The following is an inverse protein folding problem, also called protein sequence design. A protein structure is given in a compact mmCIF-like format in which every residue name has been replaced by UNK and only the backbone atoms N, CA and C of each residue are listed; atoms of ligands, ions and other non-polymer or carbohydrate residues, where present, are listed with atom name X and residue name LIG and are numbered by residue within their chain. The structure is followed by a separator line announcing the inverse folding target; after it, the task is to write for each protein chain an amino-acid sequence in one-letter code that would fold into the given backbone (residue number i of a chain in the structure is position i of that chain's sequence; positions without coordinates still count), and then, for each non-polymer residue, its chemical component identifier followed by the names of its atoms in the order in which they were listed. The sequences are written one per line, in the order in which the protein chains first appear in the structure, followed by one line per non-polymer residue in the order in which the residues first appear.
data_IF_024736746511
#
_entry.id   IF_024736746511
#
_cell.length_a   1.000
_cell.length_b   1.000
_cell.length_c   1.000
_cell.angle_alpha   90.00
_cell.angle_beta   90.00
_cell.angle_gamma   90.00
#
_symmetry.space_group_name_H-M   'P 1'
#
loop_
_entity.id
_entity.type
_entity.pdbx_description
1 polymer ?
#
# COMPACT_ATOMS: atom_id res chain seq x y z
N UNK A 1 -0.85 34.68 3.81
CA UNK A 1 -0.06 33.58 4.33
C UNK A 1 -0.63 32.32 3.99
N UNK A 2 -0.03 32.00 2.59
CA UNK A 2 -0.86 30.58 1.32
C UNK A 2 -0.04 28.89 2.00
N UNK A 3 -0.77 28.37 3.34
CA UNK A 3 -0.52 27.29 3.00
C UNK A 3 -0.03 26.39 2.39
N UNK A 4 0.87 25.95 2.21
CA UNK A 4 1.47 24.90 0.59
C UNK A 4 0.25 23.69 0.92
N UNK A 5 -0.72 23.37 0.12
CA UNK A 5 -1.39 22.22 0.14
C UNK A 5 -0.48 21.09 0.32
N UNK A 6 -1.19 20.82 1.93
CA UNK A 6 -0.90 19.34 2.07
C UNK A 6 -1.34 18.35 1.92
N UNK A 7 -0.96 17.59 0.80
CA UNK A 7 -1.12 16.33 -0.31
C UNK A 7 -1.63 15.23 0.80
N UNK A 8 -2.73 14.67 0.85
CA UNK A 8 -3.30 13.82 1.62
C UNK A 8 -1.89 12.25 1.85
N UNK A 9 -1.66 12.23 2.77
CA UNK A 9 -0.79 10.64 3.48
C UNK A 9 -0.96 9.68 3.22
N UNK A 10 -2.42 9.45 2.13
CA UNK A 10 -2.82 8.03 1.43
C UNK A 10 -2.79 8.00 0.25
N UNK A 11 -2.41 9.41 -0.32
CA UNK A 11 -1.84 9.07 -2.31
C UNK A 11 -0.61 9.54 -1.95
N UNK A 12 -0.14 10.39 -0.98
CA UNK A 12 1.40 11.01 -0.90
C UNK A 12 1.67 9.39 -0.29
N UNK A 13 2.21 8.59 -0.64
CA UNK A 13 3.49 7.18 -0.57
C UNK A 13 4.00 8.08 -2.11
N UNK A 14 3.60 8.77 -3.26
CA UNK A 14 4.28 8.66 -4.92
C UNK A 14 3.67 9.76 -5.32
N UNK A 15 4.89 10.87 -5.12
CA UNK A 15 4.79 12.04 -6.06
C UNK A 15 5.89 12.31 -6.60
N UNK A 16 6.85 12.19 -7.65
CA UNK A 16 7.81 12.93 -8.55
C UNK A 16 8.83 13.04 -8.08
N UNK A 17 10.13 12.43 -8.32
CA UNK A 17 11.13 13.28 -9.55
C UNK A 17 11.87 12.17 -9.94
N UNK A 18 11.95 11.55 -11.75
CA UNK A 18 12.39 10.77 -12.13
C UNK A 18 13.61 11.31 -12.09
N UNK A 19 14.57 10.75 -11.10
CA UNK A 19 16.14 10.32 -11.72
C UNK A 19 15.84 8.81 -12.35
N UNK A 20 16.63 8.64 -13.86
CA UNK A 20 16.32 7.35 -14.20
C UNK A 20 17.55 6.62 -13.51
N UNK A 21 17.16 5.98 -12.58
CA UNK A 21 18.25 4.94 -11.64
C UNK A 21 18.19 3.57 -12.96
N UNK A 22 19.40 3.76 -13.18
CA UNK A 22 19.78 2.10 -14.41
C UNK A 22 19.41 0.99 -13.84
N UNK A 23 18.52 0.66 -14.72
CA UNK A 23 18.46 -0.44 -14.57
C UNK A 23 19.54 -1.66 -14.33
N UNK A 24 20.34 -2.68 -13.36
CA UNK A 24 20.85 -3.47 -13.04
C UNK A 24 21.02 -3.83 -12.04
N UNK A 25 20.47 -4.52 -10.77
CA UNK A 25 20.15 -5.54 -10.39
C UNK A 25 19.23 -6.34 -10.93
N UNK A 26 19.33 -7.81 -11.31
CA UNK A 26 18.53 -9.15 -11.63
C UNK A 26 18.44 -9.00 -9.69
N UNK A 27 17.68 -8.30 -8.90
CA UNK A 27 17.46 -8.51 -7.12
C UNK A 27 15.87 -9.26 -7.62
N UNK A 28 16.62 -10.88 -6.55
CA UNK A 28 15.69 -11.10 -6.48
C UNK A 28 14.50 -10.59 -5.45
N UNK A 29 13.14 -11.00 -6.09
CA UNK A 29 11.90 -10.51 -5.28
C UNK A 29 11.95 -10.92 -3.83
N UNK A 30 11.03 -10.11 -2.97
CA UNK A 30 11.14 -10.63 -1.51
C UNK A 30 10.88 -12.06 -1.21
N UNK A 31 11.39 -12.51 -0.66
CA UNK A 31 11.45 -13.95 -0.68
C UNK A 31 9.63 -14.21 -0.02
N UNK A 32 9.26 -14.84 -0.73
CA UNK A 32 7.84 -15.20 0.22
C UNK A 32 7.36 -16.85 0.02
N UNK A 33 6.74 -16.95 0.83
CA UNK A 33 5.99 -18.54 1.14
C UNK A 33 5.41 -18.34 0.05
N UNK A 34 5.28 -19.53 -0.51
CA UNK A 34 4.56 -20.79 -1.52
C UNK A 34 2.89 -19.65 -1.72
N UNK A 35 2.80 -19.33 -2.88
CA UNK A 35 1.60 -18.33 -3.17
C UNK A 35 0.37 -19.46 -3.18
N UNK A 36 -0.10 -20.52 -2.97
CA UNK A 36 -1.02 -21.15 -3.09
C UNK A 36 -2.33 -20.75 -2.09
N UNK A 37 -3.93 -20.54 -2.63
CA UNK A 37 -4.09 -19.73 -1.69
C UNK A 37 -4.70 -20.43 -0.64
N UNK A 38 -4.82 -21.69 -0.17
CA UNK A 38 -4.57 -22.72 1.16
C UNK A 38 -3.66 -22.19 2.03
N UNK A 39 -2.94 -21.62 1.87
CA UNK A 39 -1.50 -21.30 2.36
C UNK A 39 -1.01 -19.63 2.76
N UNK A 40 -2.02 -18.73 2.08
CA UNK A 40 -2.16 -17.33 2.09
C UNK A 40 -2.31 -16.61 3.11
N UNK A 41 -1.93 -16.02 3.97
CA UNK A 41 -2.18 -15.48 5.49
C UNK A 41 -3.59 -14.98 5.35
N UNK A 42 -4.12 -14.77 4.13
CA UNK A 42 -5.35 -14.06 4.28
C UNK A 42 -6.74 -14.84 3.41
N UNK A 43 -8.06 -14.53 3.57
CA UNK A 43 -9.39 -15.16 3.10
C UNK A 43 -10.55 -13.85 2.17
N UNK A 44 -11.28 -14.58 1.17
CA UNK A 44 -12.30 -13.41 0.78
C UNK A 44 -12.60 -13.09 2.56
N UNK A 45 -13.47 -12.27 2.36
CA UNK A 45 -14.29 -11.42 3.30
C UNK A 45 -13.85 -10.70 4.29
N UNK A 46 -12.23 -10.91 4.26
CA UNK A 46 -11.38 -10.14 5.27
C UNK A 46 -12.19 -8.75 5.05
N UNK A 47 -11.82 -7.47 6.33
CA UNK A 47 -12.16 -6.68 6.31
C UNK A 47 -11.07 -5.87 7.58
N UNK A 48 -10.08 -4.83 7.15
CA UNK A 48 -9.27 -3.95 8.26
C UNK A 48 -9.57 -2.70 8.25
N UNK A 49 -9.47 -1.81 9.35
CA UNK A 49 -10.14 -0.49 9.23
C UNK A 49 -9.51 0.27 10.28
N UNK A 50 -8.69 0.90 9.53
CA UNK A 50 -7.66 2.34 10.34
C UNK A 50 -7.72 3.61 10.38
N UNK A 51 -7.58 3.94 11.90
CA UNK A 51 -7.70 5.61 12.13
C UNK A 51 -6.27 6.36 11.84
N UNK A 52 -6.38 7.33 10.93
CA UNK A 52 -5.37 8.33 10.60
C UNK A 52 -5.35 9.39 11.57
N UNK A 53 -3.79 9.55 12.16
CA UNK A 53 -3.33 10.98 13.07
C UNK A 53 -2.75 11.30 12.61
N UNK A 54 -3.21 13.01 12.58
CA UNK A 54 -1.64 13.80 12.07
C UNK A 54 -1.56 14.44 13.06
N UNK A 55 0.09 15.09 13.37
CA UNK A 55 0.85 15.34 14.23
C UNK A 55 1.41 16.46 13.63
N UNK A 56 1.23 17.99 13.58
CA UNK A 56 2.16 18.76 13.09
C UNK A 56 2.15 19.73 14.95
N UNK A 57 3.32 20.29 15.46
CA UNK A 57 2.99 21.41 16.41
C UNK A 57 1.94 21.29 17.54
N UNK A 58 0.94 22.03 17.11
CA UNK A 58 -0.07 22.06 18.27
C UNK A 58 -1.14 21.12 17.73
N UNK A 59 -1.34 20.66 16.23
CA UNK A 59 -2.53 19.73 15.85
C UNK A 59 -1.07 18.48 16.21
N UNK A 60 -2.76 17.58 17.06
CA UNK A 60 -2.92 15.84 16.80
C UNK A 60 -3.84 15.78 16.88
N UNK A 61 -4.59 15.41 16.00
CA UNK A 61 -6.39 14.81 15.49
C UNK A 61 -6.22 13.96 14.82
N UNK A 62 -7.23 12.96 14.73
CA UNK A 62 -7.72 11.78 14.34
C UNK A 62 -8.32 12.54 13.04
N UNK A 63 -8.15 12.65 11.93
CA UNK A 63 -8.42 12.99 10.25
C UNK A 63 -9.00 12.33 9.54
N UNK A 64 -8.62 10.81 9.56
CA UNK A 64 -9.29 10.70 8.05
C UNK A 64 -9.25 8.95 9.17
N UNK A 65 -9.93 8.01 7.51
CA UNK A 65 -10.09 6.68 8.22
C UNK A 65 -9.65 6.09 6.84
N UNK A 66 -9.11 4.86 7.17
CA UNK A 66 -8.81 3.76 5.95
C UNK A 66 -9.78 2.80 6.14
N UNK A 67 -9.98 1.53 4.87
CA UNK A 67 -9.98 0.44 5.14
C UNK A 67 -9.75 -0.21 3.76
N UNK A 68 -9.13 -1.63 3.81
CA UNK A 68 -8.94 -2.21 3.32
C UNK A 68 -9.74 -3.93 3.51
N UNK A 69 -10.23 -3.70 2.33
CA UNK A 69 -10.79 -5.22 2.08
C UNK A 69 -10.08 -5.87 1.05
N UNK A 70 -11.19 -7.82 1.38
CA UNK A 70 -10.39 -8.30 -0.27
C UNK A 70 -11.51 -9.50 0.09
N UNK A 71 -12.31 -9.69 -1.00
CA UNK A 71 -13.26 -10.56 -1.34
C UNK A 71 -12.80 -11.78 -2.66
N UNK A 72 -13.61 -12.72 -2.71
CA UNK A 72 -13.64 -13.18 -3.91
C UNK A 72 -14.48 -13.31 -4.65
N UNK A 73 -14.31 -12.38 -6.21
CA UNK A 73 -15.23 -12.30 -7.38
C UNK A 73 -14.60 -13.00 -8.97
N UNK A 74 -15.86 -12.66 -9.68
CA UNK A 74 -15.30 -13.13 -11.13
C UNK A 74 -15.09 -12.17 -11.91
N UNK A 75 -13.61 -12.34 -12.43
CA UNK A 75 -13.21 -11.41 -13.50
C UNK A 75 -12.93 -12.26 -14.50
N UNK A 76 -13.30 -11.96 -16.07
CA UNK A 76 -13.09 -12.36 -17.12
C UNK A 76 -12.96 -13.70 -17.43
N UNK A 77 -14.47 -14.61 -16.49
CA UNK A 77 -14.64 -16.21 -16.50
C UNK A 77 -13.90 -16.43 -15.54
N UNK A 78 -13.00 -15.73 -14.61
CA UNK A 78 -11.88 -16.78 -13.76
C UNK A 78 -12.56 -16.16 -12.05
N UNK A 79 -12.10 -17.01 -11.38
CA UNK A 79 -12.16 -16.24 -9.73
C UNK A 79 -10.83 -15.87 -9.48
N UNK A 80 -10.77 -14.78 -9.09
CA UNK A 80 -9.82 -13.66 -8.46
C UNK A 80 -9.73 -13.49 -7.22
N UNK A 81 -9.21 -12.58 -6.84
CA UNK A 81 -9.84 -11.90 -5.19
C UNK A 81 -9.78 -10.83 -5.64
N UNK A 82 -10.50 -9.86 -5.16
CA UNK A 82 -10.79 -8.64 -5.21
C UNK A 82 -10.02 -7.46 -4.03
N UNK A 83 -9.16 -6.88 -4.20
CA UNK A 83 -8.67 -6.17 -2.97
C UNK A 83 -9.24 -4.55 -3.08
N UNK A 84 -9.65 -4.28 -1.64
CA UNK A 84 -10.08 -2.68 -2.19
C UNK A 84 -9.27 -1.90 -0.61
N UNK A 85 -8.46 -0.76 -1.13
CA UNK A 85 -8.11 0.23 -0.32
C UNK A 85 -9.43 1.59 -0.67
N UNK A 86 -9.74 1.68 0.83
CA UNK A 86 -10.88 3.23 0.57
C UNK A 86 -9.89 4.20 1.64
N UNK A 87 -8.98 4.95 1.45
CA UNK A 87 -9.26 6.52 2.34
C UNK A 87 -10.17 7.53 1.81
N UNK A 88 -10.46 8.13 3.51
CA UNK A 88 -11.57 9.40 3.68
C UNK A 88 -11.02 10.42 4.60
N UNK A 89 -11.15 11.57 4.16
CA UNK A 89 -11.27 12.94 5.26
C UNK A 89 -12.34 12.49 6.39
N UNK A 90 -12.36 12.96 7.34
CA UNK A 90 -13.39 12.43 8.53
C UNK A 90 -13.92 13.61 8.40
N UNK A 91 -15.59 13.82 8.16
CA UNK A 91 -16.58 14.57 7.78
C UNK A 91 -16.04 16.16 8.79
N UNK A 92 -15.77 16.14 9.63
CA UNK A 92 -15.59 17.52 10.60
C UNK A 92 -14.25 17.83 9.71
N UNK A 93 -13.40 17.38 9.47
CA UNK A 93 -11.99 17.97 8.69
C UNK A 93 -12.46 18.07 6.93
N UNK A 94 -13.02 17.92 6.63
CA UNK A 94 -13.72 17.92 4.82
C UNK A 94 -13.77 19.67 4.46
N UNK A 95 -14.01 20.18 5.87
CA UNK A 95 -13.72 21.87 4.89
C UNK A 95 -12.90 22.38 5.25
N UNK A 96 -11.56 21.94 5.58
CA UNK A 96 -10.06 21.99 5.69
C UNK A 96 -9.34 21.45 4.81
N UNK A 97 -9.57 20.46 4.75
CA UNK A 97 -9.04 19.25 3.72
C UNK A 97 -10.10 18.14 3.07
N UNK A 98 -10.00 18.13 1.78
CA UNK A 98 -11.14 16.84 1.39
C UNK A 98 -9.97 15.94 0.43
N UNK A 99 -10.07 14.40 1.11
CA UNK A 99 -9.09 13.46 0.37
C UNK A 99 -10.29 12.73 0.68
N UNK A 100 -10.45 11.80 -0.45
CA UNK A 100 -11.24 10.47 -0.96
C UNK A 100 -9.90 9.54 -2.05
N UNK A 101 -9.66 8.68 -1.38
CA UNK A 101 -8.92 7.94 -2.49
C UNK A 101 -9.21 6.43 -2.23
N UNK A 102 -9.08 5.57 -3.52
CA UNK A 102 -10.32 3.98 -3.77
C UNK A 102 -9.53 3.45 -4.59
N UNK A 103 -8.83 2.64 -4.24
CA UNK A 103 -7.81 1.89 -5.24
C UNK A 103 -8.32 0.15 -5.09
N UNK A 104 -8.51 -0.06 -6.30
CA UNK A 104 -8.90 -1.30 -6.63
C UNK A 104 -8.19 -2.12 -7.12
N UNK A 105 -7.79 -3.39 -6.88
CA UNK A 105 -6.71 -4.74 -7.79
C UNK A 105 -7.66 -5.97 -7.58
N UNK A 106 -7.45 -6.44 -8.70
CA UNK A 106 -7.96 -8.05 -9.21
C UNK A 106 -7.13 -8.47 -9.07
N UNK A 107 -6.31 -9.63 -8.78
CA UNK A 107 -5.26 -10.71 -9.01
C UNK A 107 -5.71 -12.27 -8.76
N UNK A 108 -5.02 -12.92 -9.33
CA UNK A 108 -4.96 -14.44 -9.00
C UNK A 108 -4.94 -15.16 -7.95
N UNK A 109 -5.86 -16.30 -7.68
CA UNK A 109 -5.56 -17.01 -6.42
C UNK A 109 -4.77 -17.71 -5.58
N UNK A 110 -4.08 -17.79 -7.01
CA UNK A 110 -2.81 -18.91 -6.47
C UNK A 110 -1.82 -17.81 -7.29
N UNK A 111 -0.35 -17.79 -7.20
CA UNK A 111 0.30 -17.26 -7.27
C UNK A 111 0.76 -15.59 -7.37
N UNK A 112 -0.59 -15.03 -6.91
CA UNK A 112 -1.00 -13.57 -6.51
C UNK A 112 -0.23 -12.99 -8.09
N UNK A 113 -0.46 -12.94 -9.40
CA UNK A 113 -0.69 -12.52 -10.26
C UNK A 113 -1.26 -11.12 -10.53
N UNK A 114 -1.41 -9.72 -10.81
CA UNK A 114 -2.25 -8.49 -10.89
C UNK A 114 -3.19 -8.99 -12.49
N UNK A 115 -4.16 -8.73 -12.22
CA UNK A 115 -5.05 -9.00 -13.63
C UNK A 115 -5.72 -7.14 -13.93
N UNK A 116 -6.09 -7.11 -13.17
CA UNK A 116 -6.53 -5.61 -13.30
C UNK A 116 -6.35 -4.60 -12.10
N UNK A 117 -6.04 -3.26 -12.57
CA UNK A 117 -6.12 -2.04 -10.99
C UNK A 117 -7.37 -1.16 -11.51
N UNK A 118 -7.94 -0.28 -10.50
CA UNK A 118 -8.28 1.20 -10.69
C UNK A 118 -7.85 1.91 -9.69
N UNK A 119 -7.85 3.06 -9.91
CA UNK A 119 -7.49 4.38 -8.82
C UNK A 119 -8.50 5.29 -8.92
N UNK A 120 -8.98 5.55 -7.86
CA UNK A 120 -9.78 7.09 -8.53
C UNK A 120 -8.77 8.17 -6.82
N UNK A 121 -9.05 8.96 -7.35
CA UNK A 121 -8.28 9.93 -6.37
C UNK A 121 -8.93 11.37 -6.15
N UNK A 122 -9.51 12.06 -5.06
CA UNK A 122 -10.01 12.95 -5.59
C UNK A 122 -9.86 13.85 -3.99
N UNK A 123 -8.48 15.12 -4.08
CA UNK A 123 -7.86 16.06 -3.29
C UNK A 123 -7.68 17.70 -3.84
N UNK A 124 -9.35 17.98 -2.68
CA UNK A 124 -9.97 19.47 -2.88
C UNK A 124 -10.75 19.38 -4.33
N UNK A 125 -10.00 20.43 -5.14
CA UNK A 125 -10.56 20.49 -6.68
C UNK A 125 -9.37 19.26 -7.56
N UNK A 126 -8.38 18.88 -7.45
CA UNK A 126 -7.59 17.98 -7.71
C UNK A 126 -8.60 16.31 -8.10
N UNK A 127 -8.25 16.06 -9.06
CA UNK A 127 -8.66 14.60 -9.50
C UNK A 127 -8.13 13.47 -10.57
N UNK A 128 -8.08 12.24 -10.06
CA UNK A 128 -7.37 11.21 -10.69
C UNK A 128 -8.12 10.41 -11.15
N UNK A 129 -7.56 9.65 -12.15
CA UNK A 129 -8.35 7.92 -12.45
C UNK A 129 -7.21 7.21 -13.17
N UNK A 130 -6.46 6.18 -13.08
CA UNK A 130 -5.91 4.70 -13.16
C UNK A 130 -6.88 4.16 -13.90
N UNK A 131 -7.10 3.13 -14.68
CA UNK A 131 -7.00 1.70 -14.97
C UNK A 131 -5.69 0.83 -15.89
N UNK A 132 -5.53 0.22 -14.94
CA UNK A 132 -4.01 -0.76 -15.59
C UNK A 132 -4.80 -2.21 -15.99
N UNK A 133 -4.31 -2.78 -17.09
CA UNK A 133 -4.71 -3.94 -17.66
C UNK A 133 -3.40 -4.73 -18.09
N UNK A 134 -3.34 -5.64 -17.16
CA UNK A 134 -1.74 -6.69 -17.11
C UNK A 134 -1.81 -7.85 -18.04
N UNK A 135 -1.04 -7.95 -19.05
CA UNK A 135 -0.80 -8.85 -19.85
C UNK A 135 0.58 -9.72 -19.31
N UNK A 136 -0.16 -10.99 -19.14
CA UNK A 136 1.10 -11.98 -19.06
C UNK A 136 0.86 -12.76 -20.09
N UNK A 137 0.84 -12.41 -21.48
CA UNK A 137 1.39 -13.51 -22.61
C UNK A 137 2.76 -13.64 -22.50
N UNK A 138 3.48 -15.08 -22.40
CA UNK A 138 5.16 -15.06 -22.74
C UNK A 138 5.56 -14.57 -24.01
N UNK A 139 6.80 -13.40 -23.76
CA UNK A 139 6.64 -12.34 -24.63
C UNK A 139 6.24 -11.42 -25.15
N UNK A 140 4.99 -10.63 -24.56
CA UNK A 140 4.62 -9.64 -24.72
C UNK A 140 4.22 -8.95 -23.03
N UNK A 141 4.74 -9.50 -22.47
CA UNK A 141 4.47 -8.62 -20.50
C UNK A 141 3.96 -7.52 -20.29
N UNK A 142 3.20 -7.04 -20.71
CA UNK A 142 3.05 -5.53 -20.62
C UNK A 142 2.09 -4.92 -19.41
N UNK A 143 1.80 -3.69 -18.66
CA UNK A 143 0.37 -2.84 -18.21
C UNK A 143 0.22 -2.36 -19.31
N UNK A 144 -1.02 -1.86 -20.02
CA UNK A 144 -1.67 -1.19 -20.75
C UNK A 144 -2.56 -0.31 -19.43
N UNK A 145 -2.08 0.98 -19.63
CA UNK A 145 -2.64 2.02 -19.11
C UNK A 145 -3.64 3.34 -19.43
N UNK A 146 -4.74 3.76 -18.87
CA UNK A 146 -5.51 4.38 -19.61
C UNK A 146 -5.46 5.81 -18.04
N UNK A 147 -5.45 6.28 -18.12
CA UNK A 147 -5.11 7.44 -17.23
C UNK A 147 -5.99 8.62 -17.47
N UNK A 148 -6.26 9.56 -16.41
CA UNK A 148 -7.06 10.70 -16.58
C UNK A 148 -6.79 11.37 -15.35
N UNK A 149 -6.29 13.04 -15.13
CA UNK A 149 -6.17 13.80 -14.25
C UNK A 149 -6.83 15.50 -14.73
N UNK A 150 -6.96 15.99 -14.05
CA UNK A 150 -7.47 17.66 -13.90
C UNK A 150 -6.39 18.23 -14.38
N UNK A 151 -5.17 17.94 -14.55
CA UNK A 151 -4.25 18.89 -14.76
C UNK A 151 -3.49 18.43 -16.80
N UNK A 152 -3.55 17.59 -16.81
CA UNK A 152 -3.22 16.70 -18.12
C UNK A 152 -4.16 16.29 -18.76
N UNK A 153 -6.14 15.68 -18.79
CA UNK A 153 -6.71 15.06 -19.09
C UNK A 153 -6.44 13.88 -19.20
N UNK A 154 -7.23 13.01 -20.30
CA UNK A 154 -7.41 11.88 -20.58
C UNK A 154 -5.57 11.39 -21.48
N UNK A 155 -4.93 10.37 -20.95
CA UNK A 155 -3.78 9.73 -22.14
C UNK A 155 -3.85 8.28 -21.19
N UNK A 156 -2.82 7.48 -22.04
CA UNK A 156 -2.80 5.97 -22.33
C UNK A 156 -1.13 6.10 -22.41
N UNK A 157 -0.50 4.56 -21.39
CA UNK A 157 0.56 4.37 -21.57
C UNK A 157 0.82 3.21 -21.79
N UNK A 158 2.16 2.57 -21.88
CA UNK A 158 1.93 0.91 -22.23
C UNK A 158 3.27 1.03 -21.08
N UNK A 159 3.52 0.03 -20.01
CA UNK A 159 4.07 0.21 -18.55
C UNK A 159 5.10 -1.37 -18.70
N UNK A 160 6.35 -1.67 -18.44
CA UNK A 160 6.84 -2.98 -18.37
C UNK A 160 6.33 -3.51 -17.10
N UNK A 161 6.21 -4.65 -17.38
CA UNK A 161 5.60 -6.10 -16.28
C UNK A 161 6.53 -6.58 -16.22
N UNK A 162 7.34 -7.06 -14.98
CA UNK A 162 8.12 -7.93 -14.26
C UNK A 162 7.70 -8.57 -13.34
N UNK A 163 8.79 -9.82 -13.43
CA UNK A 163 7.87 -11.01 -12.30
C UNK A 163 7.59 -10.18 -10.83
N UNK A 164 8.27 -9.23 -10.57
CA UNK A 164 7.93 -8.10 -9.07
C UNK A 164 7.20 -7.08 -9.11
N UNK A 165 6.28 -6.92 -10.41
CA UNK A 165 5.70 -5.70 -10.20
C UNK A 165 4.36 -5.91 -10.14
N UNK A 166 3.81 -5.22 -8.82
CA UNK A 166 2.55 -5.23 -8.35
C UNK A 166 1.69 -3.89 -8.89
N UNK A 167 0.41 -3.77 -8.38
CA UNK A 167 0.15 -2.70 -8.11
C UNK A 167 -0.11 -1.98 -5.89
N UNK A 168 -0.62 -1.23 -5.94
CA UNK A 168 -0.34 -0.87 -4.60
C UNK A 168 -1.27 -2.03 -3.45
N UNK A 169 -2.91 -1.61 -3.76
CA UNK A 169 -3.42 -3.36 -2.82
C UNK A 169 -2.77 -4.55 -3.05
N UNK A 170 -2.15 -5.02 -4.26
CA UNK A 170 -1.89 -6.55 -4.21
C UNK A 170 -0.51 -6.76 -3.53
N UNK A 171 0.29 -5.35 -4.03
CA UNK A 171 1.78 -5.32 -2.68
C UNK A 171 1.90 -5.35 -1.36
N UNK A 172 1.17 -4.80 -0.79
CA UNK A 172 0.18 -4.97 1.03
C UNK A 172 -0.10 -6.80 1.15
N UNK A 173 -0.54 -7.58 0.14
CA UNK A 173 -1.18 -8.65 0.60
C UNK A 173 0.29 -9.46 0.14
N UNK A 174 1.22 -9.63 -0.59
CA UNK A 174 2.12 -10.09 -0.93
C UNK A 174 2.60 -10.13 0.32
N UNK A 175 3.33 -8.66 0.88
CA UNK A 175 3.75 -8.83 1.57
C UNK A 175 3.76 -9.33 3.01
N UNK A 176 2.14 -9.27 3.42
CA UNK A 176 1.77 -10.65 4.22
C UNK A 176 2.23 -11.98 4.56
N UNK A 177 2.75 -12.57 2.58
CA UNK A 177 2.87 -13.51 2.75
C UNK A 177 4.85 -13.76 2.67
N UNK A 178 5.02 -12.89 3.21
CA UNK A 178 6.69 -13.02 3.04
C UNK A 178 7.53 -14.00 4.03
N UNK A 179 8.40 -15.03 3.53
CA UNK A 179 8.86 -15.53 4.55
C UNK A 179 9.96 -14.92 5.61
N UNK A 180 9.42 -14.45 6.53
CA UNK A 180 10.72 -14.25 7.56
C UNK A 180 11.78 -14.79 7.89
N UNK A 181 11.46 -16.14 7.63
CA UNK A 181 12.58 -16.93 8.34
C UNK A 181 14.12 -16.59 7.27
N UNK A 182 13.69 -15.99 5.84
CA UNK A 182 14.60 -16.19 4.99
C UNK A 182 14.81 -14.58 4.79
N UNK A 183 14.61 -13.54 5.35
CA UNK A 183 14.67 -12.16 5.90
C UNK A 183 16.22 -11.92 6.53
N UNK A 184 17.00 -10.96 6.19
CA UNK A 184 18.15 -10.83 6.72
C UNK A 184 17.79 -8.88 7.38
N UNK A 185 17.62 -8.79 8.75
CA UNK A 185 17.53 -7.52 9.20
C UNK A 185 18.45 -6.66 8.59
N UNK A 186 18.19 -5.55 8.20
CA UNK A 186 18.86 -4.22 7.54
C UNK A 186 18.89 -4.51 6.22
N UNK A 187 19.01 -5.62 5.66
CA UNK A 187 18.40 -6.04 4.12
C UNK A 187 17.54 -5.35 3.25
N UNK A 188 17.49 -4.59 2.20
CA UNK A 188 16.71 -4.12 1.41
C UNK A 188 16.60 -4.61 0.21
N UNK A 189 14.62 -5.05 0.06
CA UNK A 189 14.25 -6.42 -0.61
C UNK A 189 13.88 -5.19 -1.71
N UNK A 190 13.64 -5.03 -3.03
CA UNK A 190 13.15 -4.51 -4.12
C UNK A 190 11.59 -5.24 -4.20
N UNK A 191 10.93 -4.14 -4.23
CA UNK A 191 9.64 -4.38 -5.22
C UNK A 191 9.46 -3.25 -6.26
N UNK A 192 8.42 -3.75 -7.34
CA UNK A 192 8.36 -2.71 -8.02
C UNK A 192 6.63 -2.84 -8.41
N UNK A 193 6.08 -1.59 -8.61
CA UNK A 193 4.74 -1.40 -8.92
C UNK A 193 4.67 -0.48 -9.58
N UNK A 194 3.31 -0.13 -10.10
CA UNK A 194 3.00 0.54 -11.16
C UNK A 194 2.20 2.16 -10.75
N UNK A 195 2.59 3.12 -10.64
CA UNK A 195 1.73 4.24 -10.66
C UNK A 195 1.58 5.13 -11.53
N UNK A 196 0.69 5.91 -11.37
CA UNK A 196 0.21 6.92 -13.02
C UNK A 196 0.73 6.12 -14.45
N UNK A 197 1.41 7.13 -14.91
CA UNK A 197 2.83 6.64 -16.20
C UNK A 197 3.75 6.12 -16.20
N UNK A 198 4.15 5.38 -15.09
CA UNK A 198 5.83 4.55 -14.63
C UNK A 198 5.39 3.56 -13.80
N UNK A 199 6.84 3.32 -13.47
CA UNK A 199 6.94 2.08 -12.95
C UNK A 199 7.67 2.22 -11.92
N UNK A 200 7.73 1.92 -10.91
CA UNK A 200 8.35 2.56 -9.39
C UNK A 200 9.30 1.30 -8.86
N UNK A 201 11.02 0.92 -8.65
CA UNK A 201 10.90 0.55 -7.57
C UNK A 201 11.31 1.07 -6.09
N UNK A 202 10.46 0.13 -5.16
CA UNK A 202 10.98 0.78 -3.80
C UNK A 202 11.93 -0.43 -2.85
N UNK A 203 12.40 0.04 -2.10
CA UNK A 203 13.00 -1.25 -1.37
C UNK A 203 12.38 -0.98 0.26
N UNK A 204 12.29 -2.39 0.73
CA UNK A 204 11.69 -2.96 1.68
C UNK A 204 12.84 -3.22 2.52
N UNK A 205 12.49 -3.17 3.49
CA UNK A 205 13.71 -3.25 4.93
C UNK A 205 13.42 -3.78 6.27
N UNK A 206 13.53 -5.36 6.43
CA UNK A 206 13.13 -5.94 7.94
C UNK A 206 14.09 -5.03 8.91
N UNK A 207 13.49 -4.58 9.84
CA UNK A 207 14.20 -4.03 10.69
C UNK A 207 14.04 -5.28 12.34
N UNK A 208 13.72 -6.04 12.57
CA UNK A 208 13.76 -6.80 13.41
C UNK A 208 11.92 -7.11 14.12
N UNK A 209 11.92 -7.23 15.14
CA UNK A 209 11.26 -7.74 15.91
C UNK A 209 10.64 -6.53 17.12
N UNK A 210 9.60 -6.22 17.19
CA UNK A 210 9.48 -5.49 18.58
C UNK A 210 7.37 -5.08 18.46
N UNK A 211 7.39 -5.06 20.18
CA UNK A 211 6.34 -5.12 20.72
C UNK A 211 5.84 -3.78 20.35
N UNK A 212 4.08 -3.57 19.78
CA UNK A 212 3.75 -2.45 19.27
C UNK A 212 2.18 -1.78 20.37
N UNK A 213 2.68 -1.01 21.53
CA UNK A 213 0.96 -0.82 21.98
C UNK A 213 0.00 0.09 21.07
N UNK A 214 -1.37 -0.35 20.77
CA UNK A 214 -1.96 0.17 19.88
C UNK A 214 -3.09 0.42 20.21
N UNK A 215 -3.59 2.05 20.56
CA UNK A 215 -4.85 2.04 20.82
C UNK A 215 -6.48 1.37 20.91
N UNK A 216 -7.04 0.66 21.64
CA UNK A 216 -8.34 0.02 21.46
C UNK A 216 -7.77 -1.69 21.00
N UNK A 217 -6.39 -2.02 20.95
CA UNK A 217 -6.40 -3.19 20.32
C UNK A 217 -5.30 -3.86 21.74
N UNK A 218 -4.41 -2.96 22.54
CA UNK A 218 -3.96 -3.46 23.26
C UNK A 218 -2.25 -3.48 22.81
N UNK A 219 -1.24 -4.42 23.37
CA UNK A 219 0.20 -4.67 22.89
C UNK A 219 -0.15 -5.45 21.93
N UNK A 220 1.24 -5.85 20.40
CA UNK A 220 0.74 -6.37 19.97
C UNK A 220 2.48 -6.87 19.54
N UNK A 221 2.81 -8.41 19.35
CA UNK A 221 4.01 -8.28 18.41
C UNK A 221 3.78 -8.57 17.09
N UNK A 222 5.08 -7.28 17.15
CA UNK A 222 5.59 -7.12 15.04
C UNK A 222 6.53 -7.19 14.73
N UNK A 223 6.50 -7.71 13.69
CA UNK A 223 7.76 -7.25 12.56
C UNK A 223 7.57 -6.11 11.60
N UNK A 224 8.70 -5.22 12.27
CA UNK A 224 8.83 -3.94 11.97
C UNK A 224 9.72 -3.88 10.67
N UNK A 225 8.80 -2.98 9.52
CA UNK A 225 10.00 -2.62 8.57
C UNK A 225 9.50 -1.27 8.29
N UNK A 226 10.70 -1.00 7.39
CA UNK A 226 10.90 -0.07 6.63
C UNK A 226 10.78 0.33 5.04
N UNK A 227 9.78 1.50 4.43
CA UNK A 227 10.18 1.39 3.23
C UNK A 227 10.69 2.68 3.01
N UNK A 228 11.34 2.72 2.01
CA UNK A 228 11.92 3.66 1.02
C UNK A 228 10.62 4.55 0.94
N UNK A 229 10.68 5.55 0.72
CA UNK A 229 10.20 6.75 -0.08
C UNK A 229 11.06 7.84 -0.77
N UNK A 230 10.31 8.33 -2.21
CA UNK A 230 10.64 8.96 -2.90
C UNK A 230 10.45 10.55 -2.24
N UNK A 231 11.72 10.90 -2.51
CA UNK A 231 11.12 12.60 -2.60
C UNK A 231 10.55 13.68 -3.31
N UNK A 232 9.53 14.14 -2.87
CA UNK A 232 8.64 14.37 -3.59
C UNK A 232 7.48 15.50 -3.02
N UNK A 233 6.95 16.28 -3.19
CA UNK A 233 5.89 16.98 -2.75
C UNK A 233 5.63 17.39 -1.09
N UNK A 234 5.62 15.92 -0.97
CA UNK A 234 5.35 15.55 0.11
C UNK A 234 5.77 14.92 1.18
N UNK A 235 7.03 14.38 0.47
CA UNK A 235 7.62 13.82 1.23
C UNK A 235 9.10 14.42 1.44
N UNK A 236 9.75 14.75 2.74
CA UNK A 236 11.61 14.83 2.31
C UNK A 236 11.85 13.82 1.81
N UNK A 237 11.92 12.68 1.55
CA UNK A 237 12.78 11.74 1.02
C UNK A 237 13.75 11.28 2.04
N UNK A 238 14.00 12.27 2.92
CA UNK A 238 15.33 11.89 4.01
C UNK A 238 14.58 10.88 5.02
N UNK A 239 14.20 9.99 5.23
CA UNK A 239 12.99 9.49 5.96
C UNK A 239 12.36 8.17 5.55
N UNK A 240 12.03 7.37 6.18
CA UNK A 240 11.60 6.00 5.66
C UNK A 240 10.20 6.38 6.42
N UNK A 241 9.36 5.24 5.52
CA UNK A 241 7.68 5.44 6.16
C UNK A 241 8.48 3.98 7.00
N UNK A 242 7.28 3.71 8.13
CA UNK A 242 7.47 2.49 9.34
C UNK A 242 6.33 1.76 9.33
N UNK A 243 6.40 0.40 9.25
CA UNK A 243 5.28 -0.52 8.99
C UNK A 243 5.41 -1.10 10.39
N UNK A 244 4.66 -1.55 10.85
CA UNK A 244 4.28 -2.94 12.20
C UNK A 244 3.41 -3.70 11.74
N UNK A 245 3.75 -5.33 11.67
CA UNK A 245 2.52 -5.92 11.23
C UNK A 245 2.76 -7.15 12.10
N UNK A 246 2.08 -7.60 12.50
CA UNK A 246 1.31 -8.52 13.83
C UNK A 246 2.28 -9.95 13.37
N UNK A 247 3.27 -10.25 14.20
CA UNK A 247 4.08 -12.04 14.19
C UNK A 247 3.30 -12.59 14.71
N UNK A 248 2.44 -12.98 13.91
CA UNK A 248 1.29 -14.23 13.48
C UNK A 248 1.11 -14.43 12.11
N UNK A 249 0.26 -15.53 11.82
CA UNK A 249 0.15 -15.84 10.85
C UNK A 249 -1.37 -15.20 9.48
N UNK A 250 -1.53 -14.02 10.26
CA UNK A 250 -2.22 -12.88 9.94
C UNK A 250 -1.48 -12.13 8.68
N UNK A 251 -0.64 -11.80 9.43
CA UNK A 251 0.73 -10.58 9.13
C UNK A 251 0.17 -9.24 8.66
N UNK A 252 -1.07 -9.05 9.72
CA UNK A 252 -1.72 -7.79 9.08
C UNK A 252 -1.29 -6.80 10.33
N UNK A 253 -1.07 -5.29 9.24
CA UNK A 253 -0.35 -4.35 9.91
C UNK A 253 -1.50 -3.41 10.69
N UNK A 254 -0.80 -3.37 12.11
CA UNK A 254 -1.42 -2.92 13.33
C UNK A 254 -1.48 -1.81 13.74
N UNK A 255 0.15 -0.78 12.74
CA UNK A 255 0.43 0.85 13.40
C UNK A 255 1.47 0.99 11.60
N UNK A 256 1.52 2.16 11.33
CA UNK A 256 2.12 2.71 10.43
C UNK A 256 2.45 4.14 10.82
N UNK A 257 3.58 4.92 10.19
CA UNK A 257 3.95 6.05 10.24
C UNK A 257 4.58 6.69 9.36
N UNK A 258 4.61 7.74 8.78
CA UNK A 258 4.59 8.79 7.76
C UNK A 258 5.15 9.58 7.98
N UNK A 259 6.82 9.85 7.72
CA UNK A 259 7.00 11.33 8.06
C UNK A 259 6.73 11.97 7.19
N UNK A 260 6.22 13.50 6.95
CA UNK A 260 6.01 14.48 5.84
C UNK A 260 6.83 15.57 5.69
N UNK A 261 6.29 16.21 4.74
CA UNK A 261 7.48 18.01 5.40
C UNK A 261 6.58 18.81 6.38
N UNK A 262 5.88 18.55 7.10
CA UNK A 262 5.07 19.20 7.47
C UNK A 262 4.42 18.00 8.77
N UNK A 263 5.02 17.71 9.31
CA UNK A 263 4.28 17.02 10.52
C UNK A 263 4.56 15.88 9.82
N UNK A 264 3.69 14.84 10.82
CA UNK A 264 3.51 13.22 10.66
C UNK A 264 2.15 12.62 10.50
N UNK A 265 1.97 11.96 9.80
CA UNK A 265 1.10 11.09 10.07
C UNK A 265 1.42 9.53 10.22
N UNK A 266 0.53 9.15 11.23
CA UNK A 266 -0.12 7.74 12.13
C UNK A 266 -0.93 6.67 11.60
N UNK A 267 -0.75 5.94 11.04
CA UNK A 267 -2.21 4.82 11.31
C UNK A 267 -2.05 4.02 12.27
N UNK A 268 -3.25 3.57 13.06
CA UNK A 268 -3.58 2.21 13.39
C UNK A 268 -4.70 1.92 13.19
N UNK A 269 -4.34 0.55 13.58
CA UNK A 269 -5.90 -0.62 13.58
C UNK A 269 -6.48 0.23 14.32
N UNK A 270 -8.12 0.36 14.06
CA UNK A 270 -8.88 0.38 14.78
C UNK A 270 -10.30 -0.70 14.93
N UNK A 271 -10.38 -1.57 14.02
CA UNK A 271 -10.73 -2.64 13.85
C UNK A 271 -11.00 -3.80 13.06
N UNK A 272 -10.89 -5.21 13.13
CA UNK A 272 -10.88 -6.18 11.46
C UNK A 272 -11.92 -6.93 11.89
N UNK A 273 -12.11 -8.13 10.39
CA UNK A 273 -13.27 -8.69 10.81
C UNK A 273 -12.71 -9.72 9.54
N UNK A 274 -13.12 -11.11 10.02
CA UNK A 274 -13.12 -12.20 8.87
C UNK A 274 -11.46 -12.68 8.48
N UNK A 275 -10.74 -12.80 9.83
CA UNK A 275 -9.33 -12.90 9.43
C UNK A 275 -9.36 -14.19 9.16
N UNK A 276 -8.24 -14.79 8.60
CA UNK A 276 -8.07 -16.02 7.85
C UNK A 276 -7.46 -16.80 9.31
N UNK A 277 -6.70 -16.57 10.22
CA UNK A 277 -5.83 -16.73 11.44
C UNK A 277 -6.79 -16.59 12.92
N UNK A 278 -6.90 -17.02 13.96
CA UNK A 278 -6.63 -16.65 14.94
C UNK A 278 -5.49 -15.30 15.31
N UNK A 279 -6.04 -14.07 16.06
CA UNK A 279 -4.93 -12.86 16.08
C UNK A 279 -3.97 -12.98 17.45
N UNK A 280 -3.06 -13.99 16.89
CA UNK A 280 -2.31 -14.62 18.30
C UNK A 280 -0.83 -13.76 18.89
N UNK A 281 -0.95 -12.68 18.19
CA UNK A 281 0.32 -11.45 18.22
C UNK A 281 0.24 -10.82 19.39
N UNK A 282 -1.63 -10.31 19.90
CA UNK A 282 -1.89 -9.44 20.48
C UNK A 282 -1.61 -10.39 22.05
N UNK A 283 -0.40 -9.36 22.89
CA UNK A 283 0.35 -9.46 24.26
C UNK A 283 -0.90 -9.58 25.51
N UNK A 284 -1.28 -10.63 26.41
CA UNK A 284 -1.68 -10.01 27.61
C UNK A 284 -1.24 -9.68 28.84
#
# INVERSE_FOLDING_TARGET
MNLPRLFSAFAAILFFASTALSASEEGKCIPVKKLEEKNLAFKGGEKLVFTLHYKWGIVNADVAQATLKVDTTILNGKKVFHASLTGKTQKFYEKFFRVKEELDSWFTRDGMRPMKFTRFAKEGKYTCTNLYSYDHTPGNEHISASLSNSRKGEFSATLPLDKCTYDIPLMYYVLRNVDVTKLKEGTDYPMTFAVDDDVYTLHFRYLGKENKRVLDVGTVRCLKFSFEVVSGEVFSGESDLFGWFSDDDNRIPVWFSAPLKVGQVQGRLHSWSELKNPFSSIVE
#
